data_IF_041425624698
#
_entry.id   IF_041425624698
#
_cell.length_a   1.000
_cell.length_b   1.000
_cell.length_c   1.000
_cell.angle_alpha   90.00
_cell.angle_beta   90.00
_cell.angle_gamma   90.00
#
_symmetry.space_group_name_H-M   'P 1'
#
loop_
_entity.id
_entity.type
_entity.pdbx_description
1 polymer ?
#
# COMPACT_ATOMS: atom_id res chain seq x y z
N UNK A 1 2.11 4.09 1.17
CA UNK A 1 0.99 3.37 0.89
C UNK A 1 1.20 4.32 -0.95
N UNK A 2 1.31 3.31 -1.89
CA UNK A 2 1.42 3.13 -2.79
C UNK A 2 0.45 2.32 -3.73
N UNK A 3 0.40 2.29 -4.87
CA UNK A 3 -0.01 1.03 -6.06
C UNK A 3 -1.58 1.42 -7.22
N UNK A 4 -2.54 1.79 -6.09
CA UNK A 4 -3.75 1.94 -6.64
C UNK A 4 -3.98 3.15 -7.80
N UNK A 5 -3.09 4.04 -8.29
CA UNK A 5 -3.03 4.86 -9.36
C UNK A 5 -2.22 4.25 -10.36
N UNK A 6 -1.14 2.84 -9.97
CA UNK A 6 -0.56 2.13 -11.18
C UNK A 6 -1.23 0.97 -12.02
N UNK A 7 -2.68 0.56 -11.01
CA UNK A 7 -3.33 0.19 -11.52
C UNK A 7 -4.40 0.87 -12.82
N UNK A 8 -4.58 1.99 -13.19
CA UNK A 8 -5.15 2.67 -14.21
C UNK A 8 -4.69 1.70 -15.70
N UNK A 9 -5.87 2.33 -16.31
CA UNK A 9 -5.84 1.74 -17.77
C UNK A 9 -4.78 1.82 -18.58
N UNK A 10 -4.78 3.62 -18.32
CA UNK A 10 -3.87 4.55 -19.08
C UNK A 10 -2.52 3.82 -18.94
N UNK A 11 -1.65 2.92 -18.26
CA UNK A 11 -0.42 3.29 -17.57
C UNK A 11 -0.58 1.17 -18.09
N UNK A 12 -1.39 0.81 -18.36
CA UNK A 12 -1.00 -1.08 -18.80
C UNK A 12 0.01 -1.73 -18.09
N UNK A 13 0.19 -1.28 -16.63
CA UNK A 13 1.19 -2.36 -16.00
C UNK A 13 0.45 -3.63 -15.34
N UNK A 14 1.06 -4.34 -15.36
CA UNK A 14 1.23 -5.81 -15.04
C UNK A 14 1.35 -5.65 -13.42
N UNK A 15 0.50 -6.53 -12.68
CA UNK A 15 0.97 -6.53 -11.23
C UNK A 15 2.24 -6.44 -10.78
N UNK A 16 2.95 -7.48 -11.50
CA UNK A 16 4.43 -7.25 -11.29
C UNK A 16 5.69 -6.24 -11.98
N UNK A 17 5.02 -5.36 -12.70
CA UNK A 17 5.23 -4.30 -12.43
C UNK A 17 5.39 -3.49 -11.78
N UNK A 18 3.67 -3.08 -11.31
CA UNK A 18 3.39 -2.48 -9.83
C UNK A 18 4.53 -2.56 -8.33
N UNK A 19 4.47 -4.26 -8.74
CA UNK A 19 5.14 -4.39 -7.35
C UNK A 19 6.62 -4.78 -7.46
N UNK A 20 7.25 -4.00 -8.33
CA UNK A 20 8.56 -3.88 -8.75
C UNK A 20 8.65 -2.61 -8.48
N UNK A 21 7.84 -1.57 -8.72
CA UNK A 21 8.04 -0.18 -8.72
C UNK A 21 7.77 0.41 -7.01
N UNK A 22 6.99 -0.28 -6.49
CA UNK A 22 7.33 -0.33 -4.65
C UNK A 22 8.88 -1.19 -4.25
N UNK A 23 9.17 -1.59 -4.84
CA UNK A 23 10.71 -2.82 -4.47
C UNK A 23 11.25 -1.57 -4.80
N UNK A 24 11.46 -0.93 -6.00
CA UNK A 24 12.62 0.05 -5.96
C UNK A 24 12.27 1.39 -5.31
N UNK A 25 11.23 1.65 -4.64
CA UNK A 25 10.99 2.68 -3.55
C UNK A 25 11.89 2.20 -2.25
N UNK A 26 11.38 0.72 -1.52
CA UNK A 26 11.70 0.57 -0.26
C UNK A 26 13.71 0.00 -0.71
N UNK A 27 14.02 -0.02 -1.80
CA UNK A 27 15.64 -0.04 -2.31
C UNK A 27 16.21 1.05 -1.67
N UNK A 28 15.65 2.60 -2.44
CA UNK A 28 16.15 3.63 -2.20
C UNK A 28 15.85 4.09 -0.91
N UNK A 29 15.08 3.39 -0.38
CA UNK A 29 14.86 4.06 1.37
C UNK A 29 16.39 3.23 2.33
N UNK A 30 16.34 2.09 1.83
CA UNK A 30 17.81 0.69 2.36
C UNK A 30 19.32 0.86 2.02
N UNK A 31 19.03 2.47 0.88
CA UNK A 31 20.11 2.74 0.65
C UNK A 31 20.67 3.96 1.09
N UNK A 32 19.28 4.69 2.15
CA UNK A 32 19.81 5.75 2.71
C UNK A 32 20.29 5.86 4.12
N UNK A 33 20.71 6.38 4.51
CA UNK A 33 21.75 7.34 5.69
C UNK A 33 20.71 8.01 6.52
N UNK A 34 19.52 7.99 6.23
CA UNK A 34 18.70 9.04 6.90
C UNK A 34 17.91 8.07 8.54
N UNK A 35 18.32 7.32 8.69
CA UNK A 35 17.87 6.94 9.87
C UNK A 35 18.68 7.12 11.27
N UNK A 36 18.17 6.96 12.62
CA UNK A 36 19.00 7.20 13.58
C UNK A 36 20.81 6.52 13.37
N UNK A 37 21.74 7.19 13.87
CA UNK A 37 23.05 6.82 13.76
C UNK A 37 23.18 6.47 11.95
N UNK A 38 22.59 7.34 11.31
CA UNK A 38 22.87 7.53 10.04
C UNK A 38 22.93 5.40 9.22
N UNK A 39 22.14 4.85 9.70
CA UNK A 39 21.76 3.33 9.23
C UNK A 39 20.07 3.88 8.38
N UNK A 40 19.90 3.03 7.63
CA UNK A 40 18.38 3.17 6.47
C UNK A 40 17.52 2.97 7.23
N UNK A 41 16.15 3.88 7.35
CA UNK A 41 14.92 3.50 8.49
C UNK A 41 14.52 2.47 8.68
N UNK A 42 13.64 1.76 9.01
CA UNK A 42 13.00 1.12 9.19
C UNK A 42 11.67 1.32 7.89
N UNK A 43 11.37 0.14 7.40
CA UNK A 43 10.15 0.24 6.58
C UNK A 43 8.69 0.27 6.98
N UNK A 44 7.29 -0.09 6.75
CA UNK A 44 6.28 -0.14 6.42
C UNK A 44 5.89 -0.29 4.89
N UNK A 45 5.40 -1.07 4.32
CA UNK A 45 5.05 -0.92 3.15
C UNK A 45 3.38 -1.70 3.49
N UNK A 46 2.57 -0.25 3.01
CA UNK A 46 1.15 -0.59 2.97
C UNK A 46 0.26 -0.86 1.60
N UNK A 47 -0.31 -2.00 1.74
CA UNK A 47 -0.91 -1.88 -0.03
C UNK A 47 -2.38 -1.28 0.78
N UNK A 48 -2.40 -0.87 0.09
CA UNK A 48 -3.96 0.03 -1.02
C UNK A 48 -5.28 -1.24 0.01
N UNK A 49 -6.24 -0.22 0.08
CA UNK A 49 -7.48 -1.04 0.16
C UNK A 49 -7.92 -1.63 -1.50
N UNK A 50 -8.51 -2.75 -1.81
CA UNK A 50 -9.26 -2.33 -3.07
C UNK A 50 -10.20 -1.45 -3.48
N UNK A 51 -10.19 -1.37 -4.96
CA UNK A 51 -11.19 -0.52 -5.15
C UNK A 51 -12.17 -1.49 -5.65
N UNK A 52 -13.24 -0.67 -5.50
CA UNK A 52 -14.81 -1.47 -5.19
C UNK A 52 -15.56 -0.56 -6.31
N UNK A 53 -16.73 -1.63 -7.13
CA UNK A 53 -17.34 -1.27 -8.26
C UNK A 53 -18.42 -0.35 -7.95
N UNK A 54 -18.68 0.42 -8.51
CA UNK A 54 -19.83 1.20 -8.20
C UNK A 54 -20.58 1.88 -9.60
N UNK A 55 -21.89 2.18 -9.56
CA UNK A 55 -22.07 2.62 -11.05
C UNK A 55 -21.17 3.65 -12.08
N UNK A 56 -20.93 4.97 -10.86
CA UNK A 56 -20.25 6.13 -11.29
C UNK A 56 -18.52 5.89 -11.40
N UNK A 57 -18.05 4.64 -11.34
CA UNK A 57 -16.67 4.15 -11.06
C UNK A 57 -16.00 4.77 -12.60
N UNK A 58 -15.03 5.86 -11.80
CA UNK A 58 -14.50 6.59 -13.38
C UNK A 58 -13.16 5.38 -13.88
N UNK A 59 -13.56 5.88 -15.00
CA UNK A 59 -13.55 5.03 -16.19
C UNK A 59 -11.87 3.88 -15.99
N UNK A 60 -11.02 5.06 -15.92
CA UNK A 60 -9.64 4.36 -15.91
C UNK A 60 -9.32 3.47 -14.47
N UNK A 61 -10.12 3.53 -13.96
CA UNK A 61 -9.60 2.15 -12.87
C UNK A 61 -11.42 1.31 -13.05
N UNK A 62 -12.03 0.91 -13.70
CA UNK A 62 -13.15 0.08 -14.11
C UNK A 62 -12.35 -1.28 -14.51
N UNK A 63 -12.70 -2.55 -14.88
CA UNK A 63 -12.50 -3.70 -15.10
C UNK A 63 -11.39 -4.25 -14.40
N UNK A 64 -10.18 -4.56 -15.19
CA UNK A 64 -8.69 -4.79 -14.89
C UNK A 64 -8.63 -4.59 -13.61
N UNK A 65 -8.53 -2.87 -13.73
CA UNK A 65 -7.63 -2.06 -12.71
C UNK A 65 -8.15 -2.37 -11.19
N UNK A 66 -9.94 -2.92 -10.94
CA UNK A 66 -10.45 -3.63 -9.41
C UNK A 66 -9.56 -4.75 -9.21
N UNK A 67 -9.63 -5.42 -10.42
CA UNK A 67 -8.73 -7.03 -10.31
C UNK A 67 -7.71 -6.89 -9.36
N UNK A 68 -6.59 -6.11 -10.32
CA UNK A 68 -5.47 -5.87 -9.83
C UNK A 68 -5.39 -5.19 -8.71
N UNK A 69 -6.02 -4.24 -8.46
CA UNK A 69 -6.38 -3.91 -6.68
C UNK A 69 -6.66 -4.85 -5.79
N UNK A 70 -7.33 -5.93 -5.92
CA UNK A 70 -7.32 -6.97 -4.97
C UNK A 70 -5.94 -8.16 -4.70
N UNK A 71 -5.16 -7.87 -5.72
CA UNK A 71 -4.20 -8.72 -5.70
C UNK A 71 -2.91 -7.83 -5.23
N UNK A 72 -3.06 -6.63 -5.15
CA UNK A 72 -1.32 -5.44 -4.37
C UNK A 72 -1.47 -6.52 -2.94
N UNK A 73 -2.48 -6.60 -2.14
CA UNK A 73 -2.07 -6.94 -0.75
C UNK A 73 -1.15 -8.46 -1.09
N UNK A 74 -1.35 -9.24 -1.72
CA UNK A 74 -0.76 -10.51 -1.76
C UNK A 74 1.03 -10.27 -1.89
N UNK A 75 0.69 -9.84 -3.54
CA UNK A 75 1.73 -9.24 -4.27
C UNK A 75 2.87 -8.43 -3.20
N UNK A 76 2.64 -7.07 -2.22
CA UNK A 76 3.51 -6.93 -1.74
C UNK A 76 3.59 -7.66 -0.79
N UNK A 77 3.11 -8.72 0.13
CA UNK A 77 3.40 -9.20 1.27
C UNK A 77 4.93 -10.34 0.50
N UNK A 78 4.55 -11.16 -0.44
CA UNK A 78 5.57 -11.46 -0.56
C UNK A 78 6.54 -10.97 -1.27
N UNK A 79 6.76 -9.66 -1.50
CA UNK A 79 7.98 -8.70 -1.76
C UNK A 79 8.34 -8.92 -0.22
N UNK A 80 7.95 -7.82 0.42
CA UNK A 80 8.02 -7.16 1.68
C UNK A 80 8.99 -8.89 2.38
N UNK A 81 8.85 -9.88 2.33
CA UNK A 81 9.23 -10.89 2.81
C UNK A 81 10.50 -11.45 1.97
N UNK A 82 11.07 -11.07 0.94
CA UNK A 82 12.32 -10.85 0.41
C UNK A 82 13.06 -9.84 0.72
N UNK A 83 12.43 -8.57 1.09
CA UNK A 83 12.87 -7.50 1.58
C UNK A 83 13.37 -7.25 3.02
N UNK A 84 12.61 -8.08 3.82
CA UNK A 84 12.82 -7.76 5.19
C UNK A 84 11.93 -6.47 5.86
N UNK A 85 11.07 -6.22 4.90
CA UNK A 85 10.36 -4.91 5.70
C UNK A 85 8.96 -5.54 6.55
N UNK A 86 8.75 -4.44 7.12
CA UNK A 86 7.34 -4.45 7.73
C UNK A 86 5.91 -4.22 6.65
N UNK A 87 4.74 -4.35 7.32
CA UNK A 87 3.58 -4.66 6.09
C UNK A 87 2.70 -4.79 7.06
N UNK A 88 1.49 -4.01 5.86
CA UNK A 88 0.19 -3.62 6.62
C UNK A 88 -1.32 -3.91 5.52
N UNK A 89 -1.82 -4.71 5.15
CA UNK A 89 -2.70 -4.91 4.28
C UNK A 89 -3.95 -4.07 4.49
N UNK A 90 -4.16 -2.70 4.01
CA UNK A 90 -5.40 -1.60 4.49
C UNK A 90 -6.97 -2.16 4.25
N UNK A 91 -6.56 -3.25 3.16
CA UNK A 91 -7.59 -3.77 2.97
C UNK A 91 -8.52 -4.84 4.05
N UNK A 92 -8.23 -4.92 4.55
CA UNK A 92 -8.40 -5.89 6.04
C UNK A 92 -8.93 -4.82 7.19
N UNK A 93 -8.32 -3.38 7.13
CA UNK A 93 -8.87 -2.59 8.09
C UNK A 93 -9.98 -1.29 7.42
N UNK A 94 -9.84 -0.85 6.45
CA UNK A 94 -11.16 -0.02 5.75
C UNK A 94 -10.99 -0.56 4.35
N UNK A 95 -12.15 0.34 3.98
CA UNK A 95 -13.18 -0.21 2.56
C UNK A 95 -12.70 0.84 1.09
N UNK A 96 -12.97 1.10 0.25
CA UNK A 96 -13.02 2.32 -0.41
C UNK A 96 -14.73 2.69 -0.43
N UNK A 97 -14.56 4.47 -0.41
CA UNK A 97 -16.08 4.88 -0.29
C UNK A 97 -16.32 4.48 -1.44
N UNK A 98 -18.07 4.44 -1.16
CA UNK A 98 -19.21 4.45 -2.21
C UNK A 98 -19.52 5.22 -3.11
N UNK A 99 -18.79 6.88 -2.50
CA UNK A 99 -18.70 7.76 -3.57
C UNK A 99 -18.39 7.87 -4.83
N UNK A 100 -16.89 7.26 -5.06
CA UNK A 100 -16.33 7.20 -5.97
C UNK A 100 -15.48 5.86 -6.12
N UNK A 101 -15.71 4.87 -5.14
CA UNK A 101 -14.63 3.36 -5.11
C UNK A 101 -14.07 3.65 -4.95
N UNK A 102 -12.76 4.38 -4.71
CA UNK A 102 -11.19 4.79 -5.03
C UNK A 102 -10.91 5.21 -3.53
N UNK A 103 -11.24 6.31 -3.27
CA UNK A 103 -10.76 7.17 -1.60
C UNK A 103 -11.21 6.40 -1.00
N UNK A 104 -10.84 6.77 0.91
CA UNK A 104 -11.30 6.65 1.62
C UNK A 104 -12.36 7.59 2.37
N UNK A 105 -13.33 7.09 3.35
CA UNK A 105 -14.32 8.05 4.11
C UNK A 105 -13.32 8.52 5.12
N UNK A 106 -13.88 9.65 5.61
CA UNK A 106 -13.30 9.87 6.99
C UNK A 106 -12.80 9.37 8.28
N UNK A 107 -13.69 8.28 8.34
CA UNK A 107 -13.40 7.49 9.26
C UNK A 107 -12.69 6.52 9.19
N UNK A 108 -12.86 6.29 7.72
CA UNK A 108 -12.03 5.17 7.39
C UNK A 108 -10.19 5.20 7.33
N UNK A 109 -10.55 6.77 7.56
CA UNK A 109 -9.07 7.69 7.11
C UNK A 109 -8.14 7.55 8.51
N UNK A 110 -9.75 8.14 9.82
CA UNK A 110 -9.08 7.48 11.18
C UNK A 110 -8.57 6.04 11.32
N UNK A 111 -9.19 5.09 11.10
CA UNK A 111 -9.19 3.62 11.39
C UNK A 111 -7.78 3.50 10.82
N UNK A 112 -7.18 3.52 9.66
CA UNK A 112 -6.01 3.38 9.50
C UNK A 112 -5.11 3.58 9.87
N UNK A 113 -5.20 5.16 10.49
CA UNK A 113 -4.11 6.06 10.89
C UNK A 113 -3.86 5.61 12.59
N UNK A 114 -4.79 4.71 13.05
CA UNK A 114 -4.82 3.85 14.29
C UNK A 114 -4.10 2.47 14.00
N UNK A 115 -4.36 2.08 13.12
CA UNK A 115 -3.54 0.99 12.75
C UNK A 115 -1.86 0.90 12.60
N UNK A 116 -2.06 2.12 11.69
CA UNK A 116 -0.18 2.73 11.35
C UNK A 116 0.22 2.78 12.64
N UNK A 117 -0.45 3.47 13.76
CA UNK A 117 0.44 4.30 14.76
C UNK A 117 0.78 3.19 15.55
N UNK A 118 -0.14 2.06 15.95
CA UNK A 118 0.24 0.72 16.62
C UNK A 118 1.41 0.13 16.15
N UNK A 119 1.23 -0.38 14.72
CA UNK A 119 2.27 -1.18 13.79
C UNK A 119 3.79 -0.42 14.31
N UNK A 120 4.12 1.04 14.43
CA UNK A 120 4.95 2.15 14.52
C UNK A 120 5.34 1.85 15.96
N UNK A 121 4.35 2.10 16.57
CA UNK A 121 5.05 1.47 18.21
C UNK A 121 5.43 -0.45 18.23
N UNK A 122 4.88 -0.17 18.00
CA UNK A 122 5.34 -2.42 17.92
C UNK A 122 6.89 -2.43 17.38
N UNK A 123 7.59 -2.06 16.16
CA UNK A 123 8.46 -1.35 15.34
C UNK A 123 9.44 -0.89 16.74
N UNK A 124 9.15 0.15 17.26
CA UNK A 124 9.90 1.34 18.43
C UNK A 124 10.15 0.06 19.30
N UNK A 125 9.18 -0.19 19.66
CA UNK A 125 9.34 -0.97 21.39
C UNK A 125 10.42 -2.27 21.27
N UNK A 126 10.73 -3.08 19.74
CA UNK A 126 11.52 -4.03 19.38
C UNK A 126 13.12 -3.75 19.27
N UNK A 127 13.11 -1.84 19.87
CA UNK A 127 14.52 -1.25 20.50
C UNK A 127 14.52 -1.10 21.34
N UNK A 128 13.57 -1.21 22.65
CA UNK A 128 14.41 -1.83 24.15
C UNK A 128 14.57 -3.46 24.51
#
# INVERSE_FOLDING_TARGET
MLGTNDTKLQFNRTLKEITEGMRQLVKIVKTSDKGPASAPPKIIVIAPQPIIKIINLHPQYDGQPIQKSKELAKSYQQMVKEENCEFIDAGLIVSSSRLDGIHLDATDHGLLGYAVAEKVRQMSNLLK
#
